data_IF_756630405690
#
_entry.id   IF_756630405690
#
_cell.length_a   1.000
_cell.length_b   1.000
_cell.length_c   1.000
_cell.angle_alpha   90.00
_cell.angle_beta   90.00
_cell.angle_gamma   90.00
#
_symmetry.space_group_name_H-M   'P 1'
#
loop_
_entity.id
_entity.type
_entity.pdbx_description
1 polymer ?
#
# COMPACT_ATOMS: atom_id res chain seq x y z
N UNK A 1 14.62 24.27 -8.19
CA UNK A 1 13.00 24.06 -8.27
C UNK A 1 12.86 22.95 -9.23
N UNK A 2 13.44 22.79 -10.34
CA UNK A 2 12.66 21.58 -11.12
C UNK A 2 12.59 20.29 -9.90
N UNK A 3 13.95 19.69 -9.48
CA UNK A 3 13.77 18.54 -8.61
C UNK A 3 12.61 18.71 -7.79
N UNK A 4 12.17 19.78 -6.99
CA UNK A 4 10.79 19.67 -6.21
C UNK A 4 9.74 19.93 -6.32
N UNK A 5 9.18 19.30 -7.92
CA UNK A 5 8.65 19.74 -8.74
C UNK A 5 8.13 18.10 -9.05
N UNK A 6 9.29 17.27 -9.28
CA UNK A 6 8.76 16.07 -9.63
C UNK A 6 9.20 15.34 -8.39
N UNK A 7 9.48 15.61 -7.18
CA UNK A 7 9.07 14.82 -5.73
C UNK A 7 8.26 15.41 -5.82
N UNK A 8 7.44 16.32 -6.07
CA UNK A 8 5.56 17.06 -5.83
C UNK A 8 4.93 15.92 -6.61
N UNK A 9 5.28 15.73 -7.53
CA UNK A 9 4.62 15.14 -8.58
C UNK A 9 4.59 13.19 -8.19
N UNK A 10 5.72 13.01 -7.31
CA UNK A 10 5.61 11.61 -7.23
C UNK A 10 5.04 11.47 -5.55
N UNK A 11 4.78 11.95 -5.11
CA UNK A 11 4.55 12.14 -3.78
C UNK A 11 3.02 12.31 -4.34
N UNK A 12 2.15 13.27 -5.20
CA UNK A 12 0.96 12.72 -5.93
C UNK A 12 0.60 11.50 -7.13
N UNK A 13 0.96 10.92 -6.74
CA UNK A 13 0.92 9.14 -7.98
C UNK A 13 -0.44 9.53 -8.02
N UNK A 14 -1.02 10.20 -9.24
CA UNK A 14 -2.56 10.43 -9.36
C UNK A 14 -2.55 9.07 -10.79
N UNK A 15 -2.30 7.72 -10.23
CA UNK A 15 -2.62 6.25 -10.71
C UNK A 15 -4.56 6.54 -11.32
N UNK A 16 -4.66 6.35 -12.55
CA UNK A 16 -5.59 5.99 -13.23
C UNK A 16 -7.06 5.45 -12.00
N UNK A 17 -8.10 6.00 -12.52
CA UNK A 17 -9.09 4.95 -11.33
C UNK A 17 -9.64 3.68 -11.66
N UNK A 18 -9.15 3.31 -13.06
CA UNK A 18 -8.85 1.80 -13.26
C UNK A 18 -7.95 1.12 -12.54
N UNK A 19 -7.06 1.46 -12.45
CA UNK A 19 -5.72 1.15 -11.47
C UNK A 19 -6.14 1.33 -10.08
N UNK A 20 -6.10 2.30 -9.64
CA UNK A 20 -6.51 2.18 -8.02
C UNK A 20 -8.04 1.14 -7.89
N UNK A 21 -8.89 1.16 -8.88
CA UNK A 21 -10.03 -0.21 -8.40
C UNK A 21 -9.17 -1.21 -8.56
N UNK A 22 -8.64 -1.46 -9.30
CA UNK A 22 -7.75 -2.83 -9.87
C UNK A 22 -6.91 -3.05 -8.42
N UNK A 23 -6.41 -2.05 -7.57
CA UNK A 23 -5.66 -2.17 -6.67
C UNK A 23 -6.60 -2.42 -5.30
N UNK A 24 -7.93 -2.24 -5.34
CA UNK A 24 -8.58 -1.95 -4.15
C UNK A 24 -9.50 -3.68 -4.07
N UNK A 25 -9.68 -4.27 -5.46
CA UNK A 25 -10.17 -5.47 -5.68
C UNK A 25 -8.65 -6.55 -5.32
N UNK A 26 -7.57 -6.37 -5.50
CA UNK A 26 -6.57 -7.16 -5.11
C UNK A 26 -6.23 -7.38 -3.39
N UNK A 27 -6.42 -6.29 -2.92
CA UNK A 27 -6.34 -5.83 -1.35
C UNK A 27 -7.68 -6.70 -0.92
N UNK A 28 -8.83 -6.76 -1.32
CA UNK A 28 -9.98 -7.24 -0.88
C UNK A 28 -10.32 -8.38 -0.99
N UNK A 29 -9.70 -8.85 -2.09
CA UNK A 29 -9.58 -10.27 -2.45
C UNK A 29 -7.98 -11.26 -1.12
N UNK A 30 -7.14 -10.60 -0.81
CA UNK A 30 -6.36 -10.42 0.24
C UNK A 30 -6.83 -10.53 1.58
N UNK A 31 -7.33 -9.61 1.59
CA UNK A 31 -8.59 -9.29 2.97
C UNK A 31 -9.08 -10.66 3.53
N UNK A 32 -10.03 -10.79 2.20
CA UNK A 32 -10.97 -11.75 2.39
C UNK A 32 -10.50 -13.42 2.30
N UNK A 33 -9.03 -13.61 2.08
CA UNK A 33 -8.28 -14.77 2.34
C UNK A 33 -7.90 -14.61 3.76
N UNK A 34 -7.57 -13.65 4.21
CA UNK A 34 -7.03 -13.85 5.61
C UNK A 34 -8.18 -13.91 6.32
N UNK A 35 -9.36 -13.70 6.13
CA UNK A 35 -10.55 -14.02 7.26
C UNK A 35 -11.14 -15.31 6.76
N UNK A 36 -10.89 -15.84 6.17
CA UNK A 36 -11.53 -17.19 5.83
C UNK A 36 -10.82 -18.33 6.40
N UNK A 37 -8.88 -17.66 7.27
CA UNK A 37 -8.13 -18.51 8.16
C UNK A 37 -8.61 -17.78 9.53
N UNK A 38 -9.54 -17.07 9.80
CA UNK A 38 -9.98 -16.46 11.08
C UNK A 38 -8.98 -15.12 11.82
N UNK A 39 -8.25 -14.81 10.92
CA UNK A 39 -7.20 -14.40 10.89
C UNK A 39 -7.49 -12.33 10.94
N UNK A 40 -7.03 -11.62 11.28
CA UNK A 40 -7.12 -10.11 11.00
C UNK A 40 -6.18 -9.49 10.68
N UNK A 41 -5.82 -8.89 10.13
CA UNK A 41 -5.18 -7.63 9.68
C UNK A 41 -4.82 -6.90 10.41
N UNK A 42 -3.65 -6.42 10.99
CA UNK A 42 -3.13 -5.17 11.77
C UNK A 42 -3.98 -4.25 10.99
N UNK A 43 -4.19 -2.30 11.71
CA UNK A 43 -4.05 -1.29 11.55
C UNK A 43 -3.11 -0.88 10.94
N UNK A 44 -1.66 -1.25 11.02
CA UNK A 44 -0.45 -0.97 10.48
C UNK A 44 -0.53 -1.46 9.08
N UNK A 45 -1.08 -2.33 8.71
CA UNK A 45 -1.20 -2.99 7.31
C UNK A 45 -2.18 -2.64 6.75
N UNK A 46 -3.49 -2.37 7.33
CA UNK A 46 -4.60 -2.09 6.59
C UNK A 46 -4.03 -0.36 5.95
N UNK A 47 -3.42 0.35 6.61
CA UNK A 47 -2.91 1.60 6.47
C UNK A 47 -1.93 1.37 5.14
N UNK A 48 -1.34 0.49 5.37
CA UNK A 48 0.33 0.19 4.31
C UNK A 48 -0.70 -0.05 2.98
N UNK A 49 -1.83 -0.91 3.46
CA UNK A 49 -2.41 -1.51 2.07
C UNK A 49 -3.51 0.20 1.22
N UNK A 50 -3.60 0.74 2.20
CA UNK A 50 -4.66 1.97 2.04
C UNK A 50 -3.50 2.95 0.84
N UNK A 51 -2.26 2.88 1.08
CA UNK A 51 -1.53 3.89 0.71
C UNK A 51 -1.34 3.50 -0.86
N UNK A 52 -1.13 2.14 -0.75
CA UNK A 52 -0.98 1.56 -2.51
C UNK A 52 -2.31 1.36 -2.90
N UNK A 53 -3.27 1.12 -2.72
CA UNK A 53 -4.27 1.89 -3.23
C UNK A 53 -4.97 3.25 -3.94
N UNK A 54 -4.13 4.26 -2.68
CA UNK A 54 -4.06 5.17 -3.45
C UNK A 54 -2.79 5.59 -4.28
N UNK A 55 -2.40 4.75 -4.91
CA UNK A 55 -1.02 5.11 -5.44
C UNK A 55 0.37 5.50 -4.80
N UNK A 56 0.01 6.09 -3.65
CA UNK A 56 1.15 6.52 -2.88
C UNK A 56 2.50 5.91 -2.30
N UNK A 57 2.34 4.48 -2.77
CA UNK A 57 3.30 3.43 -2.76
C UNK A 57 3.34 2.55 -3.98
N UNK A 58 4.24 2.17 -4.67
CA UNK A 58 4.43 1.15 -5.57
C UNK A 58 4.15 -0.35 -5.11
N UNK A 59 4.31 -1.16 -6.06
CA UNK A 59 4.09 -2.38 -5.68
C UNK A 59 5.10 -3.34 -4.91
N UNK A 60 6.37 -2.78 -5.62
CA UNK A 60 8.04 -2.99 -4.56
C UNK A 60 7.97 -2.63 -3.55
N UNK A 61 8.00 -1.62 -2.62
CA UNK A 61 7.29 -1.26 -1.28
C UNK A 61 6.43 -1.58 -0.24
N UNK A 62 4.74 -1.93 -1.51
CA UNK A 62 3.88 -2.90 -0.71
C UNK A 62 4.27 -4.23 -0.64
N UNK A 63 4.91 -5.09 -1.25
CA UNK A 63 5.67 -6.56 -0.84
C UNK A 63 6.78 -6.82 -0.05
N UNK A 64 6.83 -5.58 0.09
CA UNK A 64 8.61 -5.32 0.97
C UNK A 64 8.05 -5.94 2.16
N UNK A 65 8.88 -7.36 2.64
CA UNK A 65 8.28 -8.17 4.01
C UNK A 65 9.22 -6.50 4.97
N UNK A 66 8.05 -6.34 5.81
CA UNK A 66 8.19 -5.45 7.10
C UNK A 66 9.16 -6.11 8.19
N UNK A 67 10.29 -6.78 8.52
CA UNK A 67 10.85 -7.34 9.02
C UNK A 67 10.53 -6.87 10.61
N UNK A 68 9.78 -6.62 11.36
CA UNK A 68 9.28 -6.09 12.86
C UNK A 68 10.34 -6.05 13.61
N UNK A 69 11.58 -6.88 13.11
CA UNK A 69 12.41 -7.11 14.18
C UNK A 69 13.18 -6.04 14.65
N UNK A 70 13.22 -5.21 13.66
CA UNK A 70 14.43 -3.66 14.17
C UNK A 70 13.51 -2.45 14.45
N UNK A 71 12.52 -2.30 15.65
CA UNK A 71 11.86 -1.31 15.87
C UNK A 71 12.82 -1.51 17.43
N UNK A 72 13.57 -0.78 18.10
CA UNK A 72 14.01 -0.91 19.48
C UNK A 72 15.17 -1.73 20.34
N UNK A 73 16.30 -2.05 20.65
CA UNK A 73 17.37 -2.29 21.59
C UNK A 73 17.13 -0.68 22.03
#
# INVERSE_FOLDING_TARGET
MRDYVEQARARTSTISPAERKRREEAVNYGRASVGLEGLKLSEADERHAQRFINGEIELDEFIKIRNESLQKR
#
